data_IF_471593962219
#
_entry.id   IF_471593962219
#
_cell.length_a   1.000
_cell.length_b   1.000
_cell.length_c   1.000
_cell.angle_alpha   90.00
_cell.angle_beta   90.00
_cell.angle_gamma   90.00
#
_symmetry.space_group_name_H-M   'P 1'
#
loop_
_entity.id
_entity.type
_entity.pdbx_description
1 polymer ?
#
# COMPACT_ATOMS: atom_id res chain seq x y z
N UNK A 1 -18.51 9.94 -5.49
CA UNK A 1 -17.48 10.19 -4.61
C UNK A 1 -15.70 9.95 -5.28
N UNK A 2 -14.92 11.13 -5.39
CA UNK A 2 -13.95 10.13 -5.57
C UNK A 2 -12.28 11.31 -4.61
N UNK A 3 -13.07 12.29 -3.37
CA UNK A 3 -12.35 12.85 -2.79
C UNK A 3 -12.72 12.11 -1.33
N UNK A 4 -11.87 12.29 -0.57
CA UNK A 4 -11.82 12.08 1.02
C UNK A 4 -10.39 13.80 1.63
N UNK A 5 -11.09 13.77 2.80
CA UNK A 5 -10.54 14.93 3.57
C UNK A 5 -9.60 14.06 4.52
N UNK A 6 -8.17 14.51 4.31
CA UNK A 6 -7.53 14.35 4.82
C UNK A 6 -6.18 15.09 5.79
N UNK A 7 -5.15 14.72 6.89
CA UNK A 7 -4.54 15.54 7.39
C UNK A 7 -3.28 15.86 6.11
N UNK A 8 -3.04 17.07 6.19
CA UNK A 8 -1.65 17.83 5.77
C UNK A 8 -0.45 17.18 6.12
N UNK A 9 0.31 16.37 5.85
CA UNK A 9 1.69 15.61 6.58
C UNK A 9 2.75 16.09 4.86
N UNK A 10 4.27 16.11 5.47
CA UNK A 10 5.06 16.15 4.80
C UNK A 10 5.76 14.60 5.00
N UNK A 11 5.54 14.10 3.60
CA UNK A 11 6.02 12.78 2.93
C UNK A 11 7.47 12.36 3.45
N UNK A 12 8.05 11.44 3.58
CA UNK A 12 8.96 11.21 3.72
C UNK A 12 9.09 10.58 2.50
N UNK A 13 10.48 10.79 1.67
CA UNK A 13 10.15 10.42 0.28
C UNK A 13 10.76 8.87 0.41
N UNK A 14 10.26 7.61 1.35
CA UNK A 14 10.60 6.50 0.84
C UNK A 14 9.04 5.92 0.52
N UNK A 15 8.80 4.68 -0.24
CA UNK A 15 7.98 4.08 -0.41
C UNK A 15 8.22 2.95 0.72
N UNK A 16 7.26 2.31 1.57
CA UNK A 16 7.45 1.14 2.55
C UNK A 16 6.54 -0.09 2.08
N UNK A 17 7.20 -0.79 1.68
CA UNK A 17 6.67 -2.74 1.00
C UNK A 17 6.97 -3.65 2.36
N UNK A 18 5.99 -3.85 2.11
CA UNK A 18 5.50 -5.36 3.25
C UNK A 18 5.25 -6.45 2.39
N UNK A 19 5.89 -7.27 2.45
CA UNK A 19 5.79 -8.97 1.63
C UNK A 19 4.99 -10.08 2.30
N UNK A 20 4.13 -10.84 2.11
CA UNK A 20 3.85 -11.93 2.53
C UNK A 20 3.99 -13.27 1.53
N UNK A 21 3.96 -13.14 0.71
CA UNK A 21 4.21 -13.95 -0.34
C UNK A 21 5.35 -13.27 -1.52
N UNK A 22 5.93 -14.28 -1.97
CA UNK A 22 6.78 -13.63 -3.19
C UNK A 22 6.31 -13.32 -4.48
N UNK A 23 6.25 -11.94 -5.07
CA UNK A 23 5.80 -11.69 -6.38
C UNK A 23 6.41 -10.44 -6.81
N UNK A 24 5.97 -10.26 -7.63
CA UNK A 24 6.39 -9.27 -8.24
C UNK A 24 7.91 -8.51 -8.49
N UNK A 25 8.60 -7.72 -8.02
CA UNK A 25 10.23 -7.05 -8.16
C UNK A 25 10.53 -8.42 -7.14
N UNK A 26 10.72 -8.44 -6.20
CA UNK A 26 11.17 -9.47 -4.87
C UNK A 26 11.16 -11.32 -6.10
N UNK A 27 10.13 -11.46 -6.80
CA UNK A 27 10.48 -12.87 -7.43
C UNK A 27 11.45 -12.83 -8.71
N UNK A 28 11.29 -11.23 -9.04
CA UNK A 28 12.30 -11.34 -10.21
C UNK A 28 13.51 -10.80 -9.85
N UNK A 29 13.75 -10.60 -8.84
CA UNK A 29 15.36 -10.27 -8.07
C UNK A 29 15.93 -11.27 -7.96
N UNK A 30 15.11 -12.04 -7.03
CA UNK A 30 15.51 -13.00 -6.11
C UNK A 30 15.12 -14.83 -7.41
N UNK A 31 14.74 -14.60 -7.95
CA UNK A 31 14.54 -15.86 -8.71
C UNK A 31 14.04 -16.44 -8.14
N UNK A 32 12.65 -16.13 -7.24
CA UNK A 32 11.72 -16.89 -6.01
C UNK A 32 10.64 -16.83 -6.97
N UNK A 33 9.87 -18.52 -7.01
CA UNK A 33 8.61 -18.57 -7.57
C UNK A 33 7.24 -17.52 -6.83
N UNK A 34 6.97 -17.12 -8.13
CA UNK A 34 5.37 -16.31 -7.44
C UNK A 34 4.82 -17.25 -7.02
N UNK A 35 3.89 -16.84 -5.66
CA UNK A 35 3.43 -17.32 -4.91
C UNK A 35 3.62 -18.37 -3.75
N UNK A 36 5.31 -18.24 -3.81
CA UNK A 36 5.77 -18.87 -2.68
C UNK A 36 5.48 -18.29 -0.98
N UNK A 37 5.09 -18.36 -0.05
CA UNK A 37 4.91 -18.34 1.09
C UNK A 37 6.10 -17.59 1.91
N UNK A 38 6.28 -16.88 2.12
CA UNK A 38 7.47 -15.84 2.83
C UNK A 38 7.38 -16.54 4.01
N UNK A 39 8.70 -17.43 4.96
CA UNK A 39 8.52 -17.26 6.33
C UNK A 39 8.27 -16.75 7.40
N UNK A 40 8.61 -15.44 6.99
CA UNK A 40 7.90 -14.54 7.87
C UNK A 40 7.88 -13.04 7.10
N UNK A 41 6.98 -11.95 7.09
CA UNK A 41 7.26 -10.61 6.03
C UNK A 41 8.14 -10.23 6.54
N UNK A 42 8.40 -9.40 5.04
CA UNK A 42 9.54 -8.85 4.48
C UNK A 42 9.13 -7.46 4.21
N UNK A 43 10.05 -6.22 4.80
CA UNK A 43 9.69 -4.94 4.95
C UNK A 43 10.89 -4.56 3.92
N UNK A 44 10.70 -3.92 2.91
CA UNK A 44 11.77 -2.84 1.94
C UNK A 44 11.41 -1.82 1.59
N UNK A 45 12.75 -0.73 1.42
CA UNK A 45 12.10 0.74 1.17
C UNK A 45 12.92 1.17 -0.31
N UNK A 46 12.23 1.90 -0.50
CA UNK A 46 12.39 2.43 -2.17
C UNK A 46 12.12 3.68 -2.18
N UNK A 47 13.39 4.26 -3.04
CA UNK A 47 12.99 5.97 -2.22
C UNK A 47 11.97 6.13 -3.85
N UNK A 48 11.21 7.16 -3.43
CA UNK A 48 10.46 7.66 -3.90
C UNK A 48 10.70 8.79 -5.35
N UNK A 49 10.78 8.03 -6.44
CA UNK A 49 11.68 8.82 -7.91
C UNK A 49 10.79 8.35 -8.59
N UNK A 50 9.96 8.89 -10.02
CA UNK A 50 9.46 8.49 -10.97
C UNK A 50 10.83 8.06 -11.96
N UNK A 51 11.55 9.25 -12.17
CA UNK A 51 12.30 9.76 -12.82
C UNK A 51 13.60 8.18 -12.76
N UNK A 52 13.66 7.64 -11.44
CA UNK A 52 14.46 6.89 -11.12
C UNK A 52 14.02 5.24 -11.28
N UNK A 53 12.87 5.30 -11.55
CA UNK A 53 11.88 4.06 -10.97
C UNK A 53 11.65 3.82 -10.08
N UNK A 54 12.02 4.61 -8.74
CA UNK A 54 11.82 4.14 -7.51
C UNK A 54 12.89 3.21 -6.79
N UNK A 55 14.04 3.48 -6.65
CA UNK A 55 14.80 2.23 -6.67
C UNK A 55 15.21 1.48 -5.15
N UNK A 56 15.07 0.63 -4.94
CA UNK A 56 15.79 0.18 -3.97
C UNK A 56 16.18 0.31 -2.64
N UNK A 57 16.23 0.96 -1.25
CA UNK A 57 17.30 1.22 -0.69
C UNK A 57 17.25 0.94 0.78
N UNK A 58 18.55 0.63 1.21
CA UNK A 58 18.95 0.61 2.88
C UNK A 58 18.57 1.71 3.37
N UNK A 59 18.03 1.24 4.74
CA UNK A 59 17.93 1.95 5.75
C UNK A 59 19.16 3.36 6.17
N UNK A 60 20.80 2.50 5.41
CA UNK A 60 21.45 3.29 5.58
C UNK A 60 22.12 4.56 4.41
N UNK A 61 20.98 4.02 3.41
CA UNK A 61 20.90 5.43 2.40
C UNK A 61 19.78 6.37 2.83
N UNK A 62 18.48 5.94 3.43
CA UNK A 62 17.50 6.70 4.07
C UNK A 62 18.60 7.69 5.62
N UNK A 63 19.15 7.24 6.29
CA UNK A 63 19.53 7.93 7.34
C UNK A 63 20.95 8.73 6.47
N UNK A 64 22.10 8.13 5.68
CA UNK A 64 22.98 8.83 5.24
C UNK A 64 22.60 10.10 4.43
N UNK A 65 21.22 10.31 3.67
CA UNK A 65 21.07 11.39 3.06
C UNK A 65 19.85 12.15 3.73
N UNK A 66 19.23 11.76 4.72
CA UNK A 66 18.70 12.41 5.19
C UNK A 66 17.26 12.33 5.50
N UNK A 67 16.80 11.51 4.69
CA UNK A 67 15.35 11.63 4.30
C UNK A 67 14.53 11.35 5.51
N UNK A 68 14.92 10.49 6.46
CA UNK A 68 14.46 10.00 8.08
C UNK A 68 15.58 9.98 8.38
N UNK A 69 14.98 10.06 10.08
CA UNK A 69 16.10 9.51 10.95
C UNK A 69 15.69 8.04 11.42
N UNK A 70 16.52 6.97 12.33
CA UNK A 70 16.46 6.33 12.75
C UNK A 70 15.48 5.67 13.54
N UNK A 71 15.39 6.78 13.91
CA UNK A 71 13.59 6.69 15.10
C UNK A 71 12.31 6.40 14.32
N UNK A 72 12.43 7.68 13.16
CA UNK A 72 11.04 7.51 11.95
C UNK A 72 11.45 6.14 10.99
N UNK A 73 12.61 5.84 11.37
CA UNK A 73 12.11 4.12 10.29
C UNK A 73 12.14 3.53 11.30
N UNK A 74 12.00 3.44 12.90
CA UNK A 74 10.99 2.13 13.40
C UNK A 74 10.09 2.60 13.56
N UNK A 75 9.28 3.82 13.96
CA UNK A 75 8.03 3.80 14.11
C UNK A 75 7.63 3.29 12.34
N UNK A 76 7.93 3.84 11.19
CA UNK A 76 7.37 3.31 9.97
C UNK A 76 7.56 1.97 10.16
N UNK A 77 8.71 1.02 10.21
CA UNK A 77 8.42 -0.41 10.14
C UNK A 77 7.42 -0.81 11.17
N UNK A 78 7.22 -0.54 12.64
CA UNK A 78 6.33 -0.72 13.25
C UNK A 78 5.00 -0.51 13.30
N UNK A 79 4.58 0.29 12.58
CA UNK A 79 3.18 0.75 11.97
C UNK A 79 3.36 0.14 10.90
N UNK A 80 4.09 -0.18 9.33
CA UNK A 80 4.08 -0.86 8.61
C UNK A 80 3.59 -2.51 8.63
N UNK A 81 4.05 -3.05 9.67
CA UNK A 81 3.97 -4.88 10.31
C UNK A 81 2.64 -4.75 10.96
N UNK A 82 2.24 -3.34 12.25
CA UNK A 82 0.95 -3.41 12.50
C UNK A 82 -0.45 -3.43 11.37
N UNK A 83 0.07 -2.37 10.41
CA UNK A 83 -1.17 -2.33 9.33
C UNK A 83 -0.92 -3.94 8.32
N UNK A 84 0.49 -4.09 8.03
CA UNK A 84 0.13 -5.84 7.98
C UNK A 84 -0.90 -6.67 8.68
N UNK A 85 -1.06 -6.80 9.91
CA UNK A 85 -1.25 -7.86 10.61
C UNK A 85 -2.86 -7.33 10.79
N UNK A 86 -3.03 -6.22 10.53
CA UNK A 86 -4.57 -5.96 10.26
C UNK A 86 -5.57 -6.03 8.97
N UNK A 87 -4.34 -5.80 7.77
CA UNK A 87 -4.78 -5.76 6.35
C UNK A 87 -4.88 -7.38 6.39
N UNK A 88 -3.93 -8.36 6.80
CA UNK A 88 -3.97 -9.77 6.54
C UNK A 88 -5.20 -10.29 7.16
N UNK A 89 -5.46 -9.89 8.33
CA UNK A 89 -7.04 -10.49 8.99
C UNK A 89 -8.37 -9.99 8.06
N UNK A 90 -7.91 -8.49 7.85
CA UNK A 90 -9.27 -8.20 6.79
C UNK A 90 -9.55 -8.63 5.99
N UNK A 91 -8.60 -9.09 4.91
CA UNK A 91 -8.94 -9.32 3.66
C UNK A 91 -8.82 -10.89 3.69
N UNK A 92 -8.03 -11.79 4.38
CA UNK A 92 -8.60 -12.95 4.95
C UNK A 92 -10.24 -13.71 5.20
N UNK A 93 -10.38 -12.53 5.97
CA UNK A 93 -12.02 -12.78 6.32
C UNK A 93 -12.92 -13.02 5.20
N UNK A 94 -12.56 -12.12 4.22
CA UNK A 94 -13.04 -11.83 2.93
C UNK A 94 -12.76 -12.41 1.66
N UNK A 95 -12.10 -13.60 2.05
CA UNK A 95 -11.28 -14.73 0.89
C UNK A 95 -10.95 -14.16 0.13
N UNK A 96 -9.99 -12.77 0.47
CA UNK A 96 -8.53 -12.85 -0.28
C UNK A 96 -7.35 -12.66 0.30
N UNK A 97 -6.26 -13.19 0.24
CA UNK A 97 -5.04 -13.19 0.01
C UNK A 97 -4.08 -11.88 0.01
N UNK A 98 -3.82 -11.22 0.79
CA UNK A 98 -2.54 -10.03 0.85
C UNK A 98 -1.30 -10.64 0.75
N UNK A 99 -1.12 -10.47 -0.84
CA UNK A 99 0.44 -10.98 -1.40
C UNK A 99 1.10 -10.05 -0.78
N UNK A 100 1.01 -9.04 -1.11
CA UNK A 100 2.01 -8.08 -0.68
C UNK A 100 1.28 -6.46 -0.71
N UNK A 101 2.05 -5.45 0.05
CA UNK A 101 1.55 -4.19 -0.09
C UNK A 101 2.43 -3.11 0.02
N UNK A 102 2.02 -1.88 -0.52
CA UNK A 102 3.16 -0.24 -0.38
C UNK A 102 2.03 0.61 0.59
N UNK A 103 3.49 1.14 1.27
CA UNK A 103 2.14 2.26 2.41
C UNK A 103 3.23 3.39 1.70
N UNK A 104 2.82 4.67 2.08
CA UNK A 104 4.03 5.86 2.34
C UNK A 104 3.85 6.42 3.89
N UNK A 105 4.85 7.39 4.61
CA UNK A 105 4.40 7.57 5.57
C UNK A 105 4.74 9.31 5.31
N UNK A 106 4.50 10.40 6.22
CA UNK A 106 4.58 11.81 6.38
C UNK A 106 4.47 12.07 8.15
N UNK A 107 5.63 12.98 8.04
CA UNK A 107 5.45 14.06 9.35
C UNK A 107 4.24 14.90 9.48
N UNK A 108 3.74 14.61 10.66
CA UNK A 108 2.38 15.32 10.94
C UNK A 108 3.08 16.22 12.07
N UNK A 109 2.61 17.51 11.76
CA UNK A 109 3.44 18.43 13.13
C UNK A 109 1.82 18.94 13.62
N UNK A 110 2.32 18.80 15.02
CA UNK A 110 1.20 18.96 15.90
C UNK A 110 2.00 20.19 16.89
N UNK A 111 2.10 21.47 16.53
CA UNK A 111 2.88 22.51 17.68
C UNK A 111 4.42 21.99 17.14
N UNK A 112 5.14 21.88 18.55
CA UNK A 112 6.43 21.42 18.55
C UNK A 112 6.38 20.21 18.66
N UNK A 113 5.45 18.98 18.41
CA UNK A 113 5.27 17.75 18.69
C UNK A 113 5.78 17.13 16.58
N UNK A 114 6.54 15.93 16.21
CA UNK A 114 6.14 15.27 14.87
C UNK A 114 5.56 14.06 15.14
N UNK A 115 4.86 13.64 14.47
CA UNK A 115 4.67 12.12 14.50
C UNK A 115 4.84 11.75 12.86
N UNK A 116 5.02 10.44 13.00
CA UNK A 116 5.40 9.67 11.91
C UNK A 116 3.36 8.89 11.73
N UNK A 117 3.01 9.20 10.65
CA UNK A 117 1.45 8.74 10.55
C UNK A 117 1.49 8.46 9.35
N UNK A 118 0.91 7.53 8.76
CA UNK A 118 0.34 6.46 7.63
C UNK A 118 -0.40 7.69 6.64
N UNK A 119 -0.20 7.73 5.53
CA UNK A 119 -0.39 8.44 4.09
C UNK A 119 -0.87 7.89 2.67
N UNK A 120 -0.98 8.90 1.99
CA UNK A 120 -1.22 8.01 0.52
C UNK A 120 -2.45 7.40 0.89
N UNK A 121 -2.65 6.33 0.20
CA UNK A 121 -3.66 5.60 -0.30
C UNK A 121 -3.70 3.99 0.29
N UNK A 122 -4.51 3.11 0.40
CA UNK A 122 -4.68 2.02 0.53
C UNK A 122 -5.60 1.31 -0.23
N UNK A 123 -5.33 0.77 -1.40
CA UNK A 123 -6.01 0.51 -2.62
C UNK A 123 -5.45 -0.85 -3.20
N UNK A 124 -6.54 -1.67 -4.36
CA UNK A 124 -5.84 -2.50 -4.90
C UNK A 124 -4.64 -1.74 -6.00
N UNK A 125 -4.68 -0.99 -5.94
CA UNK A 125 -3.64 -0.73 -6.67
C UNK A 125 -2.16 -0.24 -6.06
N UNK A 126 -2.13 -0.45 -4.72
CA UNK A 126 -0.92 -0.26 -3.99
C UNK A 126 -0.98 -1.55 -3.36
N UNK A 127 -1.93 -2.78 -3.26
CA UNK A 127 -1.89 -3.57 -2.48
C UNK A 127 -2.27 -4.88 -3.47
N UNK A 128 -1.06 -5.93 -3.99
CA UNK A 128 -1.41 -7.33 -4.52
C UNK A 128 -2.19 -8.29 -3.62
N UNK A 129 -3.93 -8.44 -4.62
CA UNK A 129 -4.78 -8.75 -3.38
C UNK A 129 -5.23 -10.25 -4.23
N UNK A 130 -5.01 -11.74 -3.75
CA UNK A 130 -5.38 -12.75 -4.90
C UNK A 130 -6.64 -13.40 -3.88
N UNK A 131 -8.00 -14.30 -4.80
CA UNK A 131 -8.71 -15.06 -4.46
C UNK A 131 -7.70 -16.18 -3.88
N UNK A 132 -8.28 -16.64 -2.59
CA UNK A 132 -7.61 -17.32 -1.71
C UNK A 132 -7.93 -18.52 -2.54
N UNK A 133 -9.65 -18.68 -3.31
CA UNK A 133 -9.99 -19.94 -3.62
C UNK A 133 -9.09 -20.30 -5.37
N UNK A 134 -9.05 -19.50 -5.92
CA UNK A 134 -9.15 -19.61 -7.51
C UNK A 134 -7.33 -19.31 -7.65
N UNK A 135 -7.14 -18.01 -6.69
CA UNK A 135 -5.40 -17.50 -7.06
C UNK A 135 -5.39 -16.39 -8.13
N UNK A 136 -6.91 -16.17 -8.28
CA UNK A 136 -6.94 -14.80 -9.53
C UNK A 136 -6.64 -13.60 -8.83
N UNK A 137 -6.07 -12.43 -9.85
CA UNK A 137 -5.77 -11.57 -9.04
C UNK A 137 -6.50 -10.51 -9.12
N UNK A 138 -6.97 -9.41 -7.96
CA UNK A 138 -7.85 -8.55 -8.11
C UNK A 138 -7.27 -7.25 -7.99
N UNK A 139 -6.04 -6.90 -8.46
CA UNK A 139 -5.06 -6.14 -8.21
C UNK A 139 -4.75 -5.49 -9.43
N UNK A 140 -3.56 -4.15 -9.27
CA UNK A 140 -3.32 -3.31 -10.64
C UNK A 140 -2.34 -4.07 -11.18
N UNK A 141 -1.87 -5.59 -10.81
CA UNK A 141 -1.77 -6.47 -11.73
C UNK A 141 -2.27 -7.20 -13.06
N UNK A 142 -3.68 -7.31 -13.23
CA UNK A 142 -4.17 -7.66 -14.28
C UNK A 142 -4.16 -6.19 -15.04
N UNK A 143 -3.68 -5.35 -14.51
CA UNK A 143 -3.37 -4.02 -15.79
C UNK A 143 -2.35 -4.22 -16.22
N UNK A 144 -1.09 -4.14 -15.38
CA UNK A 144 0.72 -4.38 -15.63
C UNK A 144 0.76 -6.00 -16.81
N UNK A 145 -0.23 -6.41 -16.68
CA UNK A 145 -0.35 -8.24 -17.57
C UNK A 145 -1.35 -8.25 -19.05
N UNK A 146 -1.65 -7.20 -19.04
CA UNK A 146 -3.15 -7.01 -19.81
C UNK A 146 -3.79 -7.89 -19.52
N UNK A 147 -4.85 -8.57 -18.64
CA UNK A 147 -5.35 -9.77 -17.93
C UNK A 147 -6.43 -9.40 -18.37
N UNK A 148 -7.52 -7.77 -18.39
CA UNK A 148 -8.57 -7.38 -18.61
C UNK A 148 -8.82 -7.31 -17.43
N UNK A 149 -9.77 -6.92 -17.39
CA UNK A 149 -11.29 -7.27 -16.10
C UNK A 149 -10.43 -6.19 -15.16
N UNK A 150 -10.06 -5.23 -15.15
CA UNK A 150 -9.63 -4.48 -13.93
C UNK A 150 -10.46 -3.87 -12.92
N UNK A 151 -11.74 -2.97 -13.59
CA UNK A 151 -12.98 -2.30 -12.62
C UNK A 151 -13.55 -3.35 -11.94
N UNK A 152 -13.87 -4.09 -13.14
CA UNK A 152 -14.54 -5.81 -12.19
C UNK A 152 -13.98 -6.06 -11.27
N UNK A 153 -12.42 -6.71 -11.08
CA UNK A 153 -11.74 -6.49 -9.89
C UNK A 153 -11.78 -5.67 -9.02
N UNK A 154 -11.67 -4.88 -9.21
CA UNK A 154 -12.06 -3.31 -7.95
C UNK A 154 -13.01 -3.43 -7.65
N UNK A 155 -14.51 -3.60 -8.57
CA UNK A 155 -15.44 -4.08 -7.56
C UNK A 155 -15.81 -5.13 -6.75
N UNK A 156 -15.17 -5.95 -7.18
CA UNK A 156 -15.42 -7.14 -6.30
C UNK A 156 -14.75 -7.31 -5.40
N UNK A 157 -13.26 -6.23 -4.78
CA UNK A 157 -13.00 -5.83 -3.35
C UNK A 157 -13.37 -5.34 -2.83
N UNK A 158 -14.52 -4.30 -3.80
CA UNK A 158 -15.42 -3.04 -2.71
C UNK A 158 -16.28 -4.02 -2.49
N UNK A 159 -17.19 -5.01 -3.32
CA UNK A 159 -18.21 -5.81 -2.75
C UNK A 159 -17.84 -6.99 -1.54
N UNK A 160 -16.78 -7.12 -1.30
CA UNK A 160 -16.03 -8.61 -0.77
C UNK A 160 -15.70 -7.09 0.62
N UNK A 161 -15.06 -5.91 0.72
CA UNK A 161 -15.37 -5.00 2.07
C UNK A 161 -16.42 -4.67 2.54
N UNK A 162 -17.68 -5.23 1.46
CA UNK A 162 -19.16 -3.77 1.69
C UNK A 162 -19.00 -2.75 1.83
N UNK A 163 -17.92 -2.37 0.91
CA UNK A 163 -18.14 -0.95 0.60
C UNK A 163 -18.50 0.01 -0.50
N UNK A 164 -19.08 -1.04 -1.57
CA UNK A 164 -20.04 -0.64 -2.60
C UNK A 164 -21.30 0.05 -2.21
N UNK A 165 -21.21 1.35 -2.70
CA UNK A 165 -22.52 2.14 -2.23
C UNK A 165 -23.32 2.09 -3.61
N UNK A 166 -24.35 0.71 -4.02
CA UNK A 166 -25.21 0.30 -4.89
C UNK A 166 -26.05 1.68 -4.90
N UNK A 167 -26.35 2.84 -4.24
CA UNK A 167 -27.53 3.33 -4.16
C UNK A 167 -27.21 4.87 -3.60
N UNK A 168 -26.48 5.44 -4.05
CA UNK A 168 -26.29 7.23 -3.61
C UNK A 168 -26.81 7.91 -4.76
N UNK A 169 -28.11 9.11 -3.99
CA UNK A 169 -28.45 9.98 -4.83
C UNK A 169 -27.38 11.13 -5.40
N UNK A 170 -27.37 11.42 -6.32
CA UNK A 170 -26.33 12.37 -6.82
C UNK A 170 -25.45 13.70 -5.84
N UNK A 171 -24.89 13.61 -5.22
CA UNK A 171 -24.87 14.44 -3.72
C UNK A 171 -23.87 15.77 -4.84
N UNK A 172 -24.59 17.01 -4.54
CA UNK A 172 -23.76 18.22 -5.08
C UNK A 172 -22.39 18.19 -4.38
N UNK A 173 -21.63 18.22 -5.43
CA UNK A 173 -20.38 17.89 -5.00
C UNK A 173 -19.86 19.35 -4.59
N UNK A 174 -18.42 19.32 -3.41
CA UNK A 174 -17.88 20.63 -3.05
C UNK A 174 -17.93 21.60 -3.90
N UNK A 175 -18.35 22.71 -3.28
CA UNK A 175 -18.56 24.32 -4.45
C UNK A 175 -17.24 24.73 -3.15
N UNK A 176 -16.58 25.66 -4.21
CA UNK A 176 -15.46 26.34 -3.31
C UNK A 176 -16.03 27.30 -3.00
N UNK A 177 -15.66 27.41 -0.95
CA UNK A 177 -15.76 28.68 -0.56
C UNK A 177 -14.85 29.51 -0.94
N UNK A 178 -15.40 31.01 -1.60
CA UNK A 178 -14.70 32.08 -1.46
C UNK A 178 -14.36 33.18 -0.41
#
# INVERSE_FOLDING_TARGET
MREQLIREVEIIPCEVVVRNVAAGSLSKRLGIDEGTMLPRSIIEFYYKNDELHDPMVSEEHITAFGWATPQEIDDMMALALRINDFLTGLFLGIGIRLVDFKVEFGRLYEGDMVRVVLADEISPDCCRLWDTRTNDKLDKDRFRRDMGGLVEAYQEVARRLGVLVENEPKRRGPTLVK
#
